data_IF_705929644439
#
_entry.id   IF_705929644439
#
_cell.length_a   1.000
_cell.length_b   1.000
_cell.length_c   1.000
_cell.angle_alpha   90.00
_cell.angle_beta   90.00
_cell.angle_gamma   90.00
#
_symmetry.space_group_name_H-M   'P 1'
#
loop_
_entity.id
_entity.type
_entity.pdbx_description
1 polymer ?
#
# COMPACT_ATOMS: atom_id res chain seq x y z
N UNK A 1 -5.48 -15.24 -39.49
CA UNK A 1 -5.96 -14.40 -39.05
C UNK A 1 -5.52 -13.60 -37.80
N UNK A 2 -5.86 -12.29 -37.45
CA UNK A 2 -5.49 -11.60 -36.17
C UNK A 2 -4.27 -12.14 -35.41
N UNK A 3 -3.35 -11.84 -35.68
CA UNK A 3 -2.12 -11.20 -34.54
C UNK A 3 -2.61 -10.20 -33.74
N UNK A 4 -3.34 -10.96 -32.39
CA UNK A 4 -3.62 -10.21 -31.19
C UNK A 4 -2.20 -9.10 -30.95
N UNK A 5 -2.25 -8.20 -30.33
CA UNK A 5 -1.68 -7.33 -30.44
C UNK A 5 -1.66 -7.22 -28.61
N UNK A 6 -0.56 -8.12 -27.96
CA UNK A 6 -0.03 -8.26 -27.32
C UNK A 6 0.49 -6.90 -27.36
N UNK A 7 0.30 -5.49 -26.24
CA UNK A 7 0.92 -4.50 -26.05
C UNK A 7 2.16 -5.37 -25.10
N UNK A 8 3.16 -4.06 -25.10
CA UNK A 8 4.28 -3.85 -24.08
C UNK A 8 4.48 -4.45 -22.79
N UNK A 9 3.09 -4.62 -22.27
CA UNK A 9 2.90 -5.64 -20.80
C UNK A 9 3.92 -6.48 -20.99
N UNK A 10 4.74 -6.78 -20.00
CA UNK A 10 5.35 -8.46 -19.44
C UNK A 10 5.24 -8.04 -17.95
N UNK A 11 3.95 -9.54 -17.63
CA UNK A 11 3.72 -10.03 -16.72
C UNK A 11 4.71 -10.00 -15.32
N UNK A 12 6.23 -10.34 -16.03
CA UNK A 12 7.53 -10.53 -15.49
C UNK A 12 7.72 -9.37 -14.95
N UNK A 13 7.50 -8.23 -15.33
CA UNK A 13 7.45 -7.01 -14.07
C UNK A 13 6.39 -6.52 -13.68
N UNK A 14 5.22 -7.03 -13.36
CA UNK A 14 4.02 -7.06 -12.30
C UNK A 14 4.54 -7.47 -10.53
N UNK A 15 4.44 -6.20 -9.98
CA UNK A 15 4.73 -6.00 -8.41
C UNK A 15 3.34 -5.94 -7.91
N UNK A 16 3.25 -6.83 -6.87
CA UNK A 16 2.13 -6.76 -5.76
C UNK A 16 1.92 -5.03 -5.47
N UNK A 17 0.96 -4.64 -5.20
CA UNK A 17 0.74 -3.58 -5.29
C UNK A 17 0.79 -2.94 -3.56
N UNK A 18 2.24 -2.43 -3.59
CA UNK A 18 2.66 -2.11 -2.13
C UNK A 18 1.70 -0.92 -1.50
N UNK A 19 1.15 -0.91 -0.41
CA UNK A 19 0.47 0.02 0.55
C UNK A 19 0.76 0.82 0.97
N UNK A 20 0.09 2.29 1.21
CA UNK A 20 0.96 2.95 1.95
C UNK A 20 -0.28 3.83 2.93
N UNK A 21 -0.07 4.13 4.39
CA UNK A 21 -0.80 5.15 4.77
C UNK A 21 -0.43 5.76 6.00
N UNK A 22 -1.07 7.01 6.03
CA UNK A 22 -1.09 8.26 7.07
C UNK A 22 -1.74 8.05 8.26
N UNK A 23 -1.65 8.67 9.43
CA UNK A 23 -1.96 9.04 10.60
C UNK A 23 -1.68 10.63 11.10
N UNK A 24 -2.20 11.56 11.41
CA UNK A 24 -2.02 13.12 12.32
C UNK A 24 -3.22 13.01 13.13
N UNK A 25 -2.16 14.18 14.17
CA UNK A 25 -2.78 14.22 15.40
C UNK A 25 -2.93 16.14 14.99
N UNK A 26 -4.24 16.20 14.80
CA UNK A 26 -4.60 17.51 14.11
C UNK A 26 -4.93 18.75 15.57
N UNK A 27 -4.67 18.35 16.67
CA UNK A 27 -5.47 18.62 18.17
C UNK A 27 -3.64 18.95 18.92
N UNK A 28 -2.63 18.35 18.24
CA UNK A 28 -1.12 18.20 18.47
C UNK A 28 -1.53 17.84 20.33
N UNK A 29 -2.34 17.00 21.11
CA UNK A 29 -2.02 16.48 22.40
C UNK A 29 -0.98 15.37 22.15
N UNK A 30 0.28 15.49 22.80
CA UNK A 30 0.89 14.37 23.12
C UNK A 30 0.21 12.96 23.38
N UNK A 31 0.10 12.24 22.75
CA UNK A 31 -0.20 10.74 23.11
C UNK A 31 0.59 9.57 22.30
N UNK A 32 0.70 8.28 23.17
CA UNK A 32 1.41 7.18 22.30
C UNK A 32 0.38 6.61 21.26
N UNK A 33 -0.91 7.31 20.90
CA UNK A 33 -2.34 6.67 19.97
C UNK A 33 -1.40 6.49 18.83
N UNK A 34 -0.72 7.65 18.12
CA UNK A 34 -0.32 7.80 16.52
C UNK A 34 0.71 6.85 16.32
N UNK A 35 1.52 6.41 17.53
CA UNK A 35 2.11 5.07 17.48
C UNK A 35 1.41 3.67 17.08
N UNK A 36 0.46 3.03 18.20
CA UNK A 36 -0.37 2.28 17.98
C UNK A 36 -1.35 2.51 16.85
N UNK A 37 -1.53 3.47 15.81
CA UNK A 37 -2.80 4.03 14.81
C UNK A 37 -1.53 2.89 13.44
N UNK A 38 -0.71 3.70 13.56
CA UNK A 38 0.61 3.68 12.67
C UNK A 38 1.07 1.98 12.53
N UNK A 39 1.16 1.46 14.02
CA UNK A 39 1.13 -0.34 13.57
C UNK A 39 -0.42 -0.87 12.86
N UNK A 40 -1.42 -0.49 13.51
CA UNK A 40 -2.23 -1.36 12.76
C UNK A 40 -2.61 -0.96 11.54
N UNK A 41 -2.26 0.33 10.78
CA UNK A 41 -2.18 0.67 9.88
C UNK A 41 -1.38 -0.59 8.57
N UNK A 42 0.12 -0.45 9.39
CA UNK A 42 0.53 -1.80 8.69
C UNK A 42 0.51 -2.74 8.82
N UNK A 43 -0.30 -3.81 9.77
CA UNK A 43 -0.85 -4.76 10.13
C UNK A 43 -1.76 -5.23 9.56
N UNK A 44 -2.68 -4.08 8.65
CA UNK A 44 -3.84 -4.64 7.66
C UNK A 44 -2.87 -4.34 6.61
N UNK A 45 -1.70 -3.85 5.84
CA UNK A 45 -1.77 -3.91 4.37
C UNK A 45 -0.38 -5.32 4.47
N UNK A 46 -0.38 -6.10 5.09
CA UNK A 46 0.56 -7.15 5.33
C UNK A 46 0.06 -8.39 4.10
N UNK A 47 -1.40 -8.01 4.12
CA UNK A 47 -2.08 -9.35 2.57
C UNK A 47 -1.19 -8.60 1.69
N UNK A 48 -0.81 -7.12 1.39
CA UNK A 48 -0.27 -6.48 0.18
C UNK A 48 1.23 -6.74 0.03
N UNK A 49 1.63 -8.19 0.89
CA UNK A 49 2.99 -8.34 0.32
C UNK A 49 3.46 -9.43 1.66
#
# INVERSE_FOLDING_TARGET
>A
MMASNLGLYSPLFEHDACGIGFVANIKSYKSHQIISDALTILENMEHRG
#
